data_IF_244682320160
#
_entry.id   IF_244682320160
#
_cell.length_a   1.000
_cell.length_b   1.000
_cell.length_c   1.000
_cell.angle_alpha   90.00
_cell.angle_beta   90.00
_cell.angle_gamma   90.00
#
_symmetry.space_group_name_H-M   'P 1'
#
loop_
_entity.id
_entity.type
_entity.pdbx_description
1 polymer ?
#
# COMPACT_ATOMS: atom_id res chain seq x y z
N UNK A 1 -17.39 -4.52 -12.65
CA UNK A 1 -17.03 -3.95 -13.79
C UNK A 1 -15.93 -4.61 -14.59
N UNK A 2 -16.41 -4.77 -15.43
CA UNK A 2 -15.56 -5.24 -16.73
C UNK A 2 -14.56 -4.41 -17.47
N UNK A 3 -13.62 -5.20 -18.17
CA UNK A 3 -12.75 -4.61 -19.04
C UNK A 3 -13.08 -5.08 -20.26
N UNK A 4 -12.19 -4.23 -21.45
CA UNK A 4 -12.59 -4.37 -22.68
C UNK A 4 -11.10 -3.38 -23.23
N UNK A 5 -10.66 -4.08 -24.81
CA UNK A 5 -9.77 -3.10 -24.98
C UNK A 5 -9.37 -3.45 -26.33
N UNK A 6 -8.00 -2.68 -26.76
CA UNK A 6 -7.60 -3.15 -28.14
C UNK A 6 -5.72 -2.93 -28.45
N UNK A 7 -5.05 -3.60 -28.73
CA UNK A 7 -4.16 -3.22 -29.50
C UNK A 7 -4.04 -2.63 -30.61
N UNK A 8 -3.63 -1.07 -30.82
CA UNK A 8 -3.56 0.11 -31.55
C UNK A 8 -3.60 -0.54 -32.90
N UNK A 9 -4.41 0.10 -33.87
CA UNK A 9 -4.26 -0.46 -35.34
C UNK A 9 -5.14 0.70 -35.88
N UNK A 10 -4.90 1.21 -37.33
CA UNK A 10 -5.63 2.20 -38.05
C UNK A 10 -7.06 1.69 -37.92
N UNK A 11 -7.39 0.18 -38.42
CA UNK A 11 -8.25 -0.23 -38.10
C UNK A 11 -9.66 -0.19 -37.62
N UNK A 12 -9.14 -0.16 -36.38
CA UNK A 12 -10.79 0.44 -35.51
C UNK A 12 -11.12 2.11 -35.39
N UNK A 13 -11.92 2.22 -35.49
CA UNK A 13 -12.52 3.39 -34.86
C UNK A 13 -13.31 3.28 -33.51
N UNK A 14 -12.67 3.79 -32.43
CA UNK A 14 -13.21 3.77 -31.38
C UNK A 14 -14.36 4.51 -30.97
N UNK A 15 -15.05 5.41 -32.14
CA UNK A 15 -16.07 6.13 -31.90
C UNK A 15 -17.36 5.01 -32.17
N UNK A 16 -17.16 4.03 -33.36
CA UNK A 16 -17.94 3.03 -33.74
C UNK A 16 -17.98 1.62 -32.56
N UNK A 17 -17.06 1.64 -32.12
CA UNK A 17 -16.85 0.54 -31.58
C UNK A 17 -17.68 0.67 -29.82
N UNK A 18 -17.65 1.84 -29.29
CA UNK A 18 -18.22 2.71 -28.21
C UNK A 18 -20.13 2.23 -28.79
N UNK A 19 -20.51 3.09 -29.85
CA UNK A 19 -21.67 3.15 -30.71
C UNK A 19 -22.52 1.13 -30.69
N UNK A 20 -21.29 0.62 -30.57
CA UNK A 20 -21.76 -0.91 -31.00
C UNK A 20 -21.81 -1.61 -29.32
N UNK A 21 -20.84 -1.43 -28.58
CA UNK A 21 -21.25 -1.73 -27.46
C UNK A 21 -22.59 -0.92 -26.48
N UNK A 22 -23.03 0.40 -26.85
CA UNK A 22 -24.08 1.00 -26.57
C UNK A 22 -25.03 0.34 -27.01
N UNK A 23 -25.56 -0.33 -27.86
CA UNK A 23 -26.69 -1.08 -28.46
C UNK A 23 -27.22 -2.28 -28.00
N UNK A 24 -25.83 -2.80 -27.10
CA UNK A 24 -26.04 -4.46 -26.07
C UNK A 24 -26.32 -3.93 -24.86
N UNK A 25 -26.17 -2.52 -24.37
CA UNK A 25 -26.43 -2.07 -23.11
C UNK A 25 -25.12 -2.05 -22.34
N UNK A 26 -24.44 -1.64 -22.73
CA UNK A 26 -22.57 -1.79 -22.21
C UNK A 26 -22.37 -0.59 -22.42
N UNK A 27 -22.17 0.23 -20.89
CA UNK A 27 -21.39 1.55 -21.18
C UNK A 27 -19.93 1.87 -20.55
N UNK A 28 -19.54 2.40 -21.38
CA UNK A 28 -18.01 2.97 -21.65
C UNK A 28 -17.60 4.19 -20.36
N UNK A 29 -17.61 3.05 -18.48
CA UNK A 29 -17.49 4.57 -18.37
C UNK A 29 -15.77 5.08 -17.94
N UNK A 30 -15.03 4.65 -18.47
CA UNK A 30 -13.64 5.90 -19.03
C UNK A 30 -12.87 4.87 -19.95
N UNK A 31 -11.59 5.90 -20.69
CA UNK A 31 -10.70 5.12 -21.85
C UNK A 31 -9.62 5.75 -21.65
N UNK A 32 -8.81 4.55 -21.76
CA UNK A 32 -6.94 5.06 -21.60
C UNK A 32 -6.16 4.19 -22.53
N UNK A 33 -5.01 5.13 -22.66
CA UNK A 33 -4.24 4.24 -23.53
C UNK A 33 -2.70 3.75 -22.39
N UNK A 34 -2.50 2.60 -22.96
CA UNK A 34 -1.09 1.72 -22.41
C UNK A 34 -0.72 1.54 -23.06
N UNK A 35 0.49 0.97 -22.65
CA UNK A 35 1.53 -0.39 -22.81
C UNK A 35 1.33 -2.01 -22.39
N UNK A 36 1.12 -3.05 -23.51
CA UNK A 36 1.13 -4.06 -22.56
C UNK A 36 2.55 -4.88 -23.23
N UNK A 37 2.85 -5.43 -22.43
CA UNK A 37 4.02 -6.54 -22.89
C UNK A 37 3.34 -8.16 -23.05
N UNK A 38 3.46 -8.23 -24.44
CA UNK A 38 2.83 -9.70 -24.74
C UNK A 38 4.20 -10.62 -25.35
N UNK A 39 3.67 -11.90 -25.47
CA UNK A 39 4.75 -12.38 -25.79
C UNK A 39 5.77 -12.43 -26.94
N UNK A 40 5.27 -11.15 -27.99
CA UNK A 40 5.93 -10.73 -28.97
C UNK A 40 7.23 -9.73 -28.61
N UNK A 41 6.00 -8.69 -28.29
CA UNK A 41 6.76 -7.16 -27.65
C UNK A 41 5.85 -6.25 -26.69
N UNK A 42 6.47 -5.18 -26.79
CA UNK A 42 5.51 -4.28 -26.43
C UNK A 42 4.43 -3.62 -27.30
N UNK A 43 3.22 -3.26 -26.93
CA UNK A 43 2.39 -3.14 -27.77
C UNK A 43 1.72 -1.59 -27.57
N UNK A 44 1.25 -0.58 -27.80
CA UNK A 44 0.54 0.22 -27.57
C UNK A 44 -1.30 -0.14 -27.65
N UNK A 45 -1.96 0.27 -26.73
CA UNK A 45 -2.87 -0.43 -26.69
C UNK A 45 -3.93 0.67 -25.45
N UNK A 46 -5.48 0.18 -26.25
CA UNK A 46 -6.58 1.54 -25.81
C UNK A 46 -7.20 0.54 -24.81
N UNK A 47 -7.55 0.82 -23.80
CA UNK A 47 -8.68 0.16 -22.26
C UNK A 47 -9.39 0.61 -22.29
N UNK A 48 -10.57 0.00 -22.02
CA UNK A 48 -11.79 0.77 -21.94
C UNK A 48 -12.79 0.12 -20.38
N UNK A 49 -13.25 0.69 -19.46
CA UNK A 49 -13.59 0.31 -18.08
C UNK A 49 -14.94 0.24 -19.27
N UNK A 50 -15.95 -0.80 -18.48
CA UNK A 50 -17.19 -1.20 -18.90
C UNK A 50 -18.17 -1.52 -17.94
N UNK A 51 -19.05 -1.24 -17.70
CA UNK A 51 -19.96 -1.15 -16.48
C UNK A 51 -21.10 -2.17 -17.30
N UNK A 52 -20.71 -3.38 -17.18
CA UNK A 52 -21.07 -4.64 -17.38
C UNK A 52 -20.74 -6.21 -17.91
N UNK A 53 -21.04 -6.96 -18.13
CA UNK A 53 -20.09 -8.33 -19.02
C UNK A 53 -19.31 -8.13 -19.82
N UNK A 54 -18.08 -7.77 -20.13
CA UNK A 54 -17.30 -8.24 -21.23
C UNK A 54 -16.74 -9.51 -21.47
N UNK A 55 -16.91 -10.23 -21.10
CA UNK A 55 -16.73 -11.58 -21.25
C UNK A 55 -17.54 -11.88 -22.65
N UNK A 56 -16.31 -13.07 -23.76
CA UNK A 56 -16.47 -13.41 -24.80
C UNK A 56 -16.33 -12.14 -26.10
N UNK A 57 -16.64 -11.19 -25.59
CA UNK A 57 -16.83 -9.58 -26.23
C UNK A 57 -15.46 -9.29 -26.83
N UNK A 58 -14.36 -9.89 -26.66
CA UNK A 58 -13.20 -8.96 -27.19
C UNK A 58 -12.49 -10.51 -28.43
N UNK A 59 -12.99 -11.37 -28.16
CA UNK A 59 -12.94 -12.89 -28.89
C UNK A 59 -13.47 -12.15 -30.25
N UNK A 60 -15.15 -11.73 -29.93
CA UNK A 60 -15.77 -11.08 -31.29
C UNK A 60 -15.39 -10.45 -32.17
N UNK A 61 -14.71 -8.91 -31.24
CA UNK A 61 -14.00 -8.08 -31.91
C UNK A 61 -13.02 -8.03 -32.66
N UNK A 62 -12.63 -9.17 -32.02
CA UNK A 62 -11.08 -9.56 -32.45
C UNK A 62 -11.39 -10.20 -33.90
N UNK A 63 -12.16 -11.03 -33.68
CA UNK A 63 -12.27 -11.36 -35.39
C UNK A 63 -13.00 -10.47 -36.45
N UNK A 64 -14.03 -9.44 -36.13
CA UNK A 64 -14.87 -8.79 -36.41
C UNK A 64 -13.91 -7.05 -37.27
N UNK A 65 -12.63 -7.00 -36.21
CA UNK A 65 -12.45 -5.93 -36.55
C UNK A 65 -10.55 -6.90 -37.39
N UNK A 66 -10.21 -7.56 -37.32
CA UNK A 66 -9.10 -8.15 -37.48
C UNK A 66 -7.98 -7.78 -37.05
N UNK A 67 -7.89 -7.24 -35.13
CA UNK A 67 -7.29 -7.22 -35.08
C UNK A 67 -7.02 -7.74 -33.56
N UNK A 68 -6.05 -7.59 -32.62
CA UNK A 68 -6.21 -8.23 -31.07
C UNK A 68 -6.50 -7.76 -29.88
N UNK A 69 -7.90 -7.99 -29.61
CA UNK A 69 -8.81 -7.41 -28.97
C UNK A 69 -8.18 -8.30 -27.35
N UNK A 70 -8.84 -7.47 -25.79
CA UNK A 70 -8.70 -8.09 -24.70
C UNK A 70 -9.56 -7.43 -24.16
N UNK A 71 -10.39 -8.82 -22.99
CA UNK A 71 -11.10 -8.26 -21.94
C UNK A 71 -10.55 -8.96 -20.77
N UNK A 72 -11.16 -8.67 -19.74
CA UNK A 72 -11.08 -8.99 -18.06
C UNK A 72 -11.92 -8.55 -17.23
N UNK A 73 -11.61 -8.35 -16.06
CA UNK A 73 -10.37 -8.81 -15.56
C UNK A 73 -10.71 -9.92 -15.10
N UNK A 74 -9.70 -11.36 -15.54
CA UNK A 74 -9.63 -12.59 -15.49
C UNK A 74 -8.68 -12.56 -13.89
N UNK A 75 -9.01 -13.05 -13.35
CA UNK A 75 -8.51 -13.41 -11.34
C UNK A 75 -7.67 -14.68 -11.67
N UNK A 76 -6.62 -14.68 -11.69
CA UNK A 76 -5.05 -15.53 -11.64
C UNK A 76 -4.95 -15.62 -9.81
N UNK A 77 -4.98 -17.05 -9.24
CA UNK A 77 -4.92 -17.24 -8.07
C UNK A 77 -5.89 -17.35 -6.72
N UNK A 78 -5.76 -17.26 -5.58
CA UNK A 78 -6.27 -17.83 -4.83
C UNK A 78 -7.11 -16.31 -4.21
N UNK A 79 -8.33 -15.86 -4.17
CA UNK A 79 -8.88 -14.81 -3.75
C UNK A 79 -8.88 -14.70 -2.26
N UNK A 80 -9.13 -15.98 -1.52
CA UNK A 80 -9.27 -16.33 -0.09
C UNK A 80 -7.68 -16.18 0.55
N UNK A 81 -7.10 -16.49 -0.31
CA UNK A 81 -5.22 -16.23 0.13
C UNK A 81 -5.22 -14.95 0.33
N UNK A 82 -6.24 -13.70 -0.02
CA UNK A 82 -5.80 -12.16 0.29
C UNK A 82 -4.27 -11.74 -0.87
N UNK A 83 -4.56 -12.40 -1.75
CA UNK A 83 -3.10 -12.58 -3.00
C UNK A 83 -3.60 -12.86 -3.91
N UNK A 84 -3.66 -12.23 -5.19
CA UNK A 84 -4.10 -12.93 -6.38
C UNK A 84 -3.64 -11.28 -7.57
N UNK A 85 -3.71 -11.76 -8.81
CA UNK A 85 -3.14 -11.09 -9.77
C UNK A 85 -4.80 -10.90 -11.20
N UNK A 86 -4.93 -9.83 -11.15
CA UNK A 86 -5.94 -9.26 -12.37
C UNK A 86 -4.88 -9.88 -13.92
N UNK A 87 -5.78 -10.35 -14.17
CA UNK A 87 -5.20 -9.90 -15.84
C UNK A 87 -6.25 -9.57 -16.93
N UNK A 88 -5.70 -9.67 -18.24
CA UNK A 88 -6.74 -9.59 -19.26
C UNK A 88 -6.08 -10.59 -20.45
N UNK A 89 -7.51 -11.10 -20.91
CA UNK A 89 -7.61 -12.62 -22.16
C UNK A 89 -7.44 -11.26 -23.01
N UNK A 90 -6.19 -11.50 -24.11
CA UNK A 90 -6.07 -11.02 -25.29
C UNK A 90 -6.23 -12.30 -26.17
N UNK A 91 -7.42 -11.98 -27.35
CA UNK A 91 -8.21 -12.67 -27.95
C UNK A 91 -6.83 -12.56 -29.52
N UNK A 92 -6.31 -13.09 -30.55
CA UNK A 92 -5.57 -13.00 -31.68
C UNK A 92 -6.69 -13.28 -32.56
N UNK A 93 -6.56 -12.53 -33.76
CA UNK A 93 -7.65 -12.61 -35.21
C UNK A 93 -7.25 -14.24 -35.66
N UNK A 94 -6.01 -14.91 -35.52
CA UNK A 94 -5.76 -16.19 -36.11
C UNK A 94 -6.49 -17.44 -34.83
N UNK A 95 -7.18 -16.74 -34.09
CA UNK A 95 -8.01 -17.35 -32.81
C UNK A 95 -6.67 -17.93 -31.78
N UNK A 96 -5.76 -17.47 -31.37
CA UNK A 96 -5.25 -17.68 -30.73
C UNK A 96 -5.44 -16.75 -29.54
N UNK A 97 -4.60 -17.20 -28.51
CA UNK A 97 -5.02 -16.33 -27.08
C UNK A 97 -4.07 -16.10 -26.24
N UNK A 98 -3.97 -15.02 -25.29
CA UNK A 98 -2.46 -15.12 -24.28
C UNK A 98 -3.36 -14.21 -23.07
N UNK A 99 -2.89 -14.93 -21.93
CA UNK A 99 -3.33 -14.26 -20.65
C UNK A 99 -2.22 -12.56 -20.00
N UNK A 100 -2.25 -11.99 -19.77
CA UNK A 100 -1.36 -10.54 -19.42
C UNK A 100 -1.57 -10.38 -18.10
N UNK A 101 -1.00 -10.59 -16.84
CA UNK A 101 -1.17 -10.17 -15.78
C UNK A 101 -0.99 -8.57 -15.61
N UNK A 102 -2.12 -7.30 -15.09
CA UNK A 102 -1.93 -6.20 -15.38
C UNK A 102 -1.79 -5.75 -13.85
N UNK A 103 -2.44 -6.23 -12.83
CA UNK A 103 -2.23 -6.01 -11.70
C UNK A 103 -2.25 -6.91 -10.44
N UNK A 104 -1.10 -6.74 -9.67
CA UNK A 104 -1.12 -7.59 -8.08
C UNK A 104 -1.80 -6.99 -7.07
N UNK A 105 -2.84 -7.61 -6.68
CA UNK A 105 -3.58 -7.34 -5.61
C UNK A 105 -3.37 -8.09 -4.25
N UNK A 106 -3.51 -7.06 -3.13
CA UNK A 106 -2.93 -7.54 -1.89
C UNK A 106 -3.45 -7.29 -1.08
N UNK A 107 -5.22 -7.75 -0.24
CA UNK A 107 -5.90 -7.60 0.44
C UNK A 107 -5.25 -7.54 2.16
N UNK A 108 -3.90 -7.87 2.27
CA UNK A 108 -3.22 -7.86 3.57
C UNK A 108 -2.85 -6.37 3.65
N UNK A 109 -2.45 -5.54 2.63
CA UNK A 109 -1.96 -4.46 2.31
C UNK A 109 -2.95 -3.20 1.45
N UNK A 110 -4.29 -3.44 1.57
CA UNK A 110 -5.35 -3.07 0.76
C UNK A 110 -4.49 -2.27 -0.55
N UNK A 111 -3.86 -2.82 -1.58
CA UNK A 111 -2.83 -2.11 -2.18
C UNK A 111 -3.37 -3.35 -3.85
N UNK A 112 -3.04 -2.49 -4.68
CA UNK A 112 -3.55 -2.65 -5.92
C UNK A 112 -2.34 -2.33 -6.90
N UNK A 113 -1.38 -2.98 -7.40
CA UNK A 113 -0.27 -2.28 -8.33
C UNK A 113 -0.14 -2.96 -9.56
N UNK A 114 0.45 -2.36 -10.45
CA UNK A 114 0.40 -2.35 -11.80
C UNK A 114 1.58 -3.36 -11.91
N UNK A 115 1.36 -4.61 -12.52
CA UNK A 115 2.91 -5.65 -13.21
C UNK A 115 4.19 -4.90 -13.98
N UNK A 116 4.84 -5.70 -14.06
CA UNK A 116 5.97 -5.05 -15.34
C UNK A 116 5.20 -5.14 -16.57
N UNK A 117 4.34 -5.90 -16.69
CA UNK A 117 4.05 -6.08 -18.08
C UNK A 117 2.80 -4.95 -18.44
N UNK A 118 2.65 -3.99 -17.83
CA UNK A 118 1.94 -2.75 -18.30
C UNK A 118 2.62 -1.53 -17.79
N UNK A 119 2.71 -0.78 -18.63
CA UNK A 119 2.68 1.01 -18.54
C UNK A 119 1.33 1.48 -18.75
N UNK A 120 1.42 2.51 -18.39
CA UNK A 120 0.08 3.78 -18.11
C UNK A 120 -0.79 3.42 -17.34
N UNK A 121 -0.86 2.20 -16.69
CA UNK A 121 -2.07 1.99 -15.14
C UNK A 121 -1.36 2.57 -14.06
N UNK A 122 -2.33 2.97 -13.58
CA UNK A 122 -1.68 3.58 -12.20
C UNK A 122 -2.19 2.65 -10.87
N UNK A 123 -1.37 2.30 -9.72
CA UNK A 123 -2.12 1.31 -8.48
C UNK A 123 -2.73 2.42 -7.94
N UNK A 124 -2.92 1.76 -6.56
CA UNK A 124 -3.64 2.54 -5.54
C UNK A 124 -3.49 1.91 -4.11
N UNK A 125 -3.70 2.05 -3.28
CA UNK A 125 -3.71 2.03 -1.94
C UNK A 125 -4.65 2.49 -0.82
N UNK A 126 -5.31 1.53 -0.28
CA UNK A 126 -6.55 2.01 0.69
C UNK A 126 -6.29 2.48 2.17
N UNK A 127 -6.59 3.17 2.86
CA UNK A 127 -5.72 3.65 4.23
C UNK A 127 -6.79 4.55 4.72
N UNK A 128 -7.44 3.60 5.44
CA UNK A 128 -9.09 4.02 6.21
C UNK A 128 -10.08 3.78 5.27
N UNK A 129 -10.92 4.71 4.94
CA UNK A 129 -11.74 4.72 4.06
C UNK A 129 -11.45 5.43 2.28
N UNK A 130 -9.86 6.12 2.54
CA UNK A 130 -9.66 6.76 1.47
C UNK A 130 -8.31 6.18 0.70
N UNK A 131 -8.89 6.33 -1.17
CA UNK A 131 -8.06 5.79 -1.68
C UNK A 131 -6.99 6.69 -2.40
N UNK A 132 -5.79 6.39 -2.15
CA UNK A 132 -4.70 6.72 -2.54
C UNK A 132 -4.02 6.40 -4.06
N UNK A 133 -3.88 7.23 -5.24
CA UNK A 133 -2.98 6.60 -6.03
C UNK A 133 -1.88 6.18 -5.76
N UNK A 134 -1.04 5.73 -6.50
CA UNK A 134 0.26 5.05 -6.64
C UNK A 134 1.55 5.74 -7.49
N UNK A 135 2.66 6.18 -7.21
CA UNK A 135 2.81 5.74 -6.52
C UNK A 135 2.70 7.03 -5.35
N UNK A 136 2.12 7.28 -4.21
CA UNK A 136 2.27 8.06 -2.76
C UNK A 136 3.08 9.36 -2.98
N UNK A 137 2.67 10.54 -2.97
CA UNK A 137 3.23 11.78 -3.03
C UNK A 137 3.46 12.01 -1.35
N UNK A 138 3.96 12.86 -1.23
CA UNK A 138 4.42 13.86 -0.47
C UNK A 138 3.38 14.15 0.59
N UNK A 139 1.99 14.64 -0.27
CA UNK A 139 1.17 15.48 0.36
C UNK A 139 0.34 14.16 1.09
N UNK A 140 0.16 12.84 0.31
CA UNK A 140 -0.22 11.49 0.77
C UNK A 140 0.14 11.45 1.50
N UNK A 141 1.50 11.37 2.57
CA UNK A 141 2.41 10.65 3.48
C UNK A 141 1.72 11.43 4.21
N UNK A 142 1.42 13.07 4.02
CA UNK A 142 1.41 13.59 5.58
C UNK A 142 -0.10 13.43 5.95
N UNK A 143 -1.13 13.53 5.28
CA UNK A 143 -2.45 12.81 5.29
C UNK A 143 -2.32 11.75 6.16
N UNK A 144 -1.60 11.07 5.42
CA UNK A 144 -1.59 9.19 6.13
C UNK A 144 -0.61 9.26 7.39
N UNK A 145 -0.07 10.24 7.64
CA UNK A 145 0.85 10.34 9.10
C UNK A 145 -0.08 10.57 10.43
N UNK A 146 -1.01 11.52 9.45
CA UNK A 146 -1.96 12.49 10.65
C UNK A 146 -3.06 11.35 11.09
N UNK A 147 -3.34 10.11 10.63
CA UNK A 147 -4.18 9.34 10.95
C UNK A 147 -3.76 8.35 11.81
N UNK A 148 -2.48 8.71 12.34
CA UNK A 148 -2.11 7.25 13.41
C UNK A 148 -1.81 6.43 13.68
N UNK A 149 -0.58 5.39 12.82
CA UNK A 149 -0.53 4.11 12.95
C UNK A 149 -0.29 3.44 10.96
N UNK A 150 -1.23 4.90 10.36
CA UNK A 150 -1.61 4.03 9.15
C UNK A 150 -0.05 3.99 8.46
N UNK A 151 0.97 4.57 8.49
CA UNK A 151 2.49 4.96 8.29
C UNK A 151 3.00 2.99 8.24
N UNK A 152 3.00 2.29 8.70
CA UNK A 152 3.52 1.19 9.15
C UNK A 152 3.02 0.26 7.89
N UNK A 153 2.03 0.32 7.46
CA UNK A 153 0.93 -0.16 6.54
C UNK A 153 1.94 -0.03 4.96
N UNK A 154 2.07 1.73 4.92
CA UNK A 154 2.92 1.89 3.72
C UNK A 154 4.49 1.69 3.36
N UNK A 155 4.95 1.39 5.04
CA UNK A 155 6.15 1.03 5.03
C UNK A 155 6.45 -0.15 4.78
N UNK A 156 5.61 -1.40 4.99
CA UNK A 156 5.66 -2.80 4.79
C UNK A 156 5.16 -2.90 3.48
N UNK A 157 4.61 -1.92 2.28
CA UNK A 157 3.64 -1.80 1.42
C UNK A 157 5.41 -1.73 0.52
N UNK A 158 6.14 -0.54 0.75
CA UNK A 158 7.35 -0.65 0.13
C UNK A 158 8.37 -1.20 0.42
N UNK A 159 8.53 -2.08 1.21
CA UNK A 159 9.29 -3.43 1.80
C UNK A 159 9.33 -3.96 0.44
N UNK A 160 7.91 -4.29 0.54
CA UNK A 160 7.55 -5.36 -0.43
C UNK A 160 7.50 -5.10 -2.35
N UNK A 161 6.76 -3.93 -2.46
CA UNK A 161 6.64 -3.71 -3.45
C UNK A 161 7.52 -2.19 -4.19
N UNK A 162 8.31 -1.78 -3.09
CA UNK A 162 9.20 -0.60 -3.36
C UNK A 162 8.93 0.74 -3.77
N UNK A 163 9.44 1.09 -4.96
CA UNK A 163 9.27 2.72 -5.35
C UNK A 163 7.66 2.92 -6.48
N UNK A 164 7.05 1.30 -6.69
CA UNK A 164 5.81 1.15 -7.04
C UNK A 164 4.74 2.01 -6.16
N UNK A 165 4.89 1.88 -4.62
CA UNK A 165 4.33 2.19 -3.79
C UNK A 165 4.60 3.69 -3.24
N UNK A 166 5.90 4.04 -3.26
CA UNK A 166 6.71 5.60 -2.47
C UNK A 166 8.06 5.66 -2.73
N UNK A 167 8.77 6.29 -2.99
CA UNK A 167 10.00 6.95 -2.90
C UNK A 167 10.57 6.60 -1.68
N UNK A 168 10.93 5.91 -1.28
CA UNK A 168 11.68 5.47 0.14
C UNK A 168 12.20 6.97 1.04
N UNK A 169 13.19 7.67 0.18
CA UNK A 169 13.75 9.07 0.27
C UNK A 169 12.50 9.91 1.17
N UNK A 170 11.12 9.65 0.79
CA UNK A 170 10.30 10.37 1.32
C UNK A 170 9.79 10.12 2.59
N UNK A 171 9.72 8.92 2.88
CA UNK A 171 9.44 8.22 4.17
C UNK A 171 10.80 8.74 5.38
N UNK A 172 11.66 8.53 4.87
CA UNK A 172 12.50 8.70 5.92
C UNK A 172 12.42 10.41 6.24
N UNK A 173 11.75 11.18 5.35
CA UNK A 173 11.98 12.34 5.90
C UNK A 173 10.68 12.95 6.46
N UNK A 174 9.43 11.68 6.23
CA UNK A 174 8.00 12.28 7.00
C UNK A 174 8.82 11.21 8.45
N UNK A 175 9.24 10.62 8.63
CA UNK A 175 9.75 10.43 10.19
C UNK A 175 10.52 10.98 11.05
N UNK A 176 11.57 11.94 10.28
CA UNK A 176 11.91 13.26 10.76
C UNK A 176 11.25 14.37 11.31
N UNK A 177 10.18 14.31 10.44
CA UNK A 177 9.34 15.64 10.96
C UNK A 177 8.40 15.33 12.67
N UNK A 178 8.72 13.89 13.11
CA UNK A 178 8.82 13.72 14.58
C UNK A 178 9.30 14.15 15.55
N UNK A 179 9.42 15.19 16.11
CA UNK A 179 10.48 16.13 16.83
C UNK A 179 10.12 15.39 18.18
N UNK A 180 10.69 14.86 19.16
CA UNK A 180 9.85 14.62 20.72
C UNK A 180 11.06 14.96 21.69
N UNK A 181 10.09 15.79 22.94
CA UNK A 181 11.18 16.37 23.69
C UNK A 181 10.17 15.90 25.21
N UNK A 182 10.85 16.07 25.71
CA UNK A 182 10.97 15.21 27.30
C UNK A 182 11.02 16.06 28.32
N UNK A 183 9.64 16.79 28.59
CA UNK A 183 9.40 17.69 29.61
C UNK A 183 9.69 16.93 31.37
N UNK A 184 10.47 16.56 31.74
CA UNK A 184 10.34 15.95 32.98
C UNK A 184 9.96 16.58 34.09
N UNK A 185 9.92 18.17 34.12
CA UNK A 185 9.09 18.88 35.30
C UNK A 185 7.67 18.76 35.43
N UNK A 186 6.75 19.08 33.95
CA UNK A 186 5.40 18.80 33.59
C UNK A 186 5.37 17.31 33.72
N UNK A 187 5.81 16.14 33.65
CA UNK A 187 6.16 14.87 33.71
C UNK A 187 5.21 14.60 32.50
N UNK A 188 5.38 14.97 31.07
CA UNK A 188 4.81 14.97 29.87
C UNK A 188 5.94 14.90 28.70
N UNK A 189 5.27 14.16 27.39
CA UNK A 189 6.31 14.09 26.23
C UNK A 189 5.45 14.90 25.15
N UNK A 190 6.33 15.62 24.74
CA UNK A 190 5.62 16.12 23.67
C UNK A 190 6.35 16.05 22.50
N UNK A 191 5.33 15.74 21.75
CA UNK A 191 5.23 14.95 20.14
C UNK A 191 5.23 16.38 19.22
N UNK A 192 6.59 16.98 18.60
CA UNK A 192 5.30 17.63 17.68
C UNK A 192 5.76 17.22 16.19
N UNK A 193 4.87 16.96 15.39
CA UNK A 193 4.32 16.20 14.36
C UNK A 193 4.04 17.26 13.22
N UNK A 194 4.88 17.96 12.83
CA UNK A 194 4.98 19.08 11.69
C UNK A 194 4.47 20.83 12.62
N UNK A 195 2.96 20.81 12.29
CA UNK A 195 2.32 22.32 13.18
C UNK A 195 1.76 21.69 13.99
N UNK A 196 1.19 20.35 14.50
CA UNK A 196 0.63 19.85 15.38
C UNK A 196 1.33 19.60 16.89
N UNK A 197 0.95 19.95 17.93
CA UNK A 197 1.50 19.56 19.47
C UNK A 197 0.85 18.61 20.27
N UNK A 198 1.23 17.79 20.34
CA UNK A 198 0.45 16.70 21.34
C UNK A 198 1.72 16.62 22.18
N UNK A 199 0.85 16.42 23.45
CA UNK A 199 1.76 15.75 24.88
C UNK A 199 1.18 14.21 25.09
N UNK A 200 1.91 13.43 26.01
CA UNK A 200 0.95 12.08 26.69
C UNK A 200 2.46 12.26 27.65
N UNK A 201 1.73 11.55 28.57
CA UNK A 201 2.24 11.67 30.37
C UNK A 201 3.50 10.75 30.27
N UNK A 202 4.40 11.17 30.68
CA UNK A 202 6.00 10.21 30.49
C UNK A 202 5.24 8.53 31.04
N UNK A 203 4.97 8.34 31.99
CA UNK A 203 4.78 7.07 32.38
C UNK A 203 4.23 5.81 31.05
N UNK A 204 3.21 6.53 31.04
CA UNK A 204 2.31 6.28 29.63
C UNK A 204 3.03 5.99 28.56
N UNK A 205 3.84 6.80 28.37
CA UNK A 205 4.88 6.54 26.70
C UNK A 205 5.76 5.89 27.14
N UNK A 206 6.68 6.16 27.98
CA UNK A 206 7.98 5.04 28.60
C UNK A 206 7.13 3.63 28.81
N UNK A 207 6.04 3.39 29.12
CA UNK A 207 5.29 2.15 29.15
C UNK A 207 4.85 1.30 27.88
N UNK A 208 4.32 2.51 27.19
CA UNK A 208 4.12 1.99 25.46
C UNK A 208 5.58 2.12 24.53
N UNK A 209 6.54 2.34 24.94
CA UNK A 209 7.97 2.68 24.38
C UNK A 209 8.32 1.14 24.70
N UNK A 210 8.29 0.70 25.97
CA UNK A 210 9.19 -0.50 26.31
C UNK A 210 8.24 -1.85 25.94
N UNK A 211 7.66 -1.99 25.55
CA UNK A 211 6.23 -2.42 25.10
C UNK A 211 6.07 -3.03 23.53
N UNK A 212 6.56 -1.68 22.68
CA UNK A 212 6.74 -1.95 21.92
C UNK A 212 8.16 -2.42 20.86
N UNK A 213 9.07 -2.14 22.09
CA UNK A 213 10.93 -3.08 22.08
C UNK A 213 11.85 -1.81 21.65
N UNK A 214 11.39 -0.69 21.45
CA UNK A 214 12.08 0.84 21.03
C UNK A 214 12.72 0.55 22.77
N UNK A 215 13.78 -0.03 22.79
CA UNK A 215 14.53 -0.03 23.91
C UNK A 215 15.99 0.69 24.03
N UNK A 216 16.46 1.24 23.01
CA UNK A 216 17.41 2.26 22.81
C UNK A 216 16.75 3.65 23.38
N UNK A 217 15.21 3.77 22.58
CA UNK A 217 14.57 5.27 23.33
C UNK A 217 14.32 5.30 24.34
N UNK A 218 14.00 4.08 24.67
CA UNK A 218 13.89 4.41 26.60
C UNK A 218 14.89 4.40 27.67
N UNK A 219 16.27 4.15 27.29
CA UNK A 219 17.49 3.66 27.55
C UNK A 219 18.12 5.82 27.50
N UNK A 220 17.49 6.25 26.34
CA UNK A 220 17.73 7.52 25.92
C UNK A 220 16.79 8.31 27.19
N UNK A 221 15.84 8.22 27.65
CA UNK A 221 14.90 8.59 28.62
C UNK A 221 15.02 8.48 29.80
N UNK A 222 15.90 7.73 30.00
CA UNK A 222 15.78 6.87 31.22
C UNK A 222 17.31 7.93 31.57
N UNK A 223 18.41 7.80 30.93
CA UNK A 223 20.14 8.73 31.11
C UNK A 223 19.58 10.22 31.48
N UNK A 224 18.55 10.75 30.22
CA UNK A 224 18.14 12.43 30.60
C UNK A 224 17.60 12.76 31.98
N UNK A 225 16.99 11.32 32.45
CA UNK A 225 15.91 11.67 33.54
C UNK A 225 16.69 11.96 34.56
N UNK A 226 15.87 12.89 35.13
CA UNK A 226 16.24 13.50 36.79
C UNK A 226 15.91 12.09 37.64
N UNK A 227 16.66 12.47 38.96
CA UNK A 227 16.78 11.23 39.63
C UNK A 227 15.17 10.58 40.31
N UNK A 228 14.37 11.96 40.50
CA UNK A 228 13.02 11.49 40.74
C UNK A 228 12.43 11.05 40.03
N UNK A 229 12.60 11.01 38.65
CA UNK A 229 11.81 10.11 37.62
C UNK A 229 12.56 8.82 37.57
N UNK A 230 14.21 8.73 37.86
CA UNK A 230 14.50 7.31 37.27
C UNK A 230 13.84 6.06 38.29
N UNK A 231 13.32 6.34 39.01
CA UNK A 231 12.73 5.36 40.25
C UNK A 231 11.67 5.11 39.61
N UNK A 232 10.90 5.51 39.18
CA UNK A 232 9.48 5.81 38.45
C UNK A 232 9.53 4.98 37.57
N UNK A 233 10.11 5.28 36.71
CA UNK A 233 11.05 4.35 34.91
C UNK A 233 11.22 3.30 35.56
N UNK A 234 12.03 3.25 36.81
CA UNK A 234 12.77 1.57 36.38
C UNK A 234 11.49 0.87 36.89
N UNK A 235 10.34 1.31 37.87
CA UNK A 235 9.64 0.42 38.51
C UNK A 235 8.63 0.01 37.38
N UNK A 236 8.68 1.02 36.25
CA UNK A 236 7.89 0.37 34.78
C UNK A 236 8.61 -0.45 34.27
N UNK A 237 9.53 -0.45 34.19
CA UNK A 237 10.73 -1.78 33.17
C UNK A 237 10.02 -2.82 34.15
N UNK A 238 10.67 -2.93 35.99
CA UNK A 238 10.42 -4.16 36.21
C UNK A 238 9.17 -4.91 36.34
N UNK A 239 7.65 -3.74 36.31
CA UNK A 239 6.66 -4.33 36.20
C UNK A 239 6.17 -5.25 34.48
N UNK A 240 6.76 -4.46 34.34
CA UNK A 240 6.58 -5.09 32.60
C UNK A 240 7.10 -6.95 32.39
N UNK A 241 8.54 -6.68 32.85
CA UNK A 241 9.55 -8.07 33.09
C UNK A 241 8.41 -8.86 34.06
N UNK A 242 7.88 -8.49 35.22
CA UNK A 242 6.86 -9.51 36.31
C UNK A 242 5.73 -9.84 34.99
N UNK A 243 4.85 -9.05 34.33
CA UNK A 243 3.73 -9.97 33.67
C UNK A 243 4.11 -10.43 32.57
N UNK A 244 5.08 -9.72 32.00
CA UNK A 244 6.02 -11.07 30.83
C UNK A 244 6.33 -12.38 31.03
N UNK A 245 6.72 -12.23 32.50
CA UNK A 245 6.79 -13.97 33.39
C UNK A 245 5.84 -14.69 33.43
N UNK A 246 4.45 -13.91 34.00
CA UNK A 246 3.35 -14.46 34.40
C UNK A 246 2.66 -15.29 32.94
N UNK A 247 2.52 -14.36 32.03
CA UNK A 247 2.59 -15.05 30.54
C UNK A 247 3.62 -15.66 29.75
N UNK A 248 4.63 -16.11 30.72
CA UNK A 248 5.67 -17.09 29.95
C UNK A 248 6.46 -16.71 28.43
N UNK A 249 6.34 -15.58 28.64
CA UNK A 249 7.03 -14.86 27.30
C UNK A 249 8.45 -14.43 27.73
N UNK A 250 9.56 -14.01 26.50
CA UNK A 250 10.78 -14.06 26.66
C UNK A 250 11.32 -12.43 27.25
N UNK A 251 11.51 -12.29 28.40
CA UNK A 251 12.07 -11.44 28.99
C UNK A 251 13.77 -10.88 28.74
N UNK A 252 14.36 -11.53 28.24
CA UNK A 252 15.84 -11.28 27.84
C UNK A 252 16.21 -10.03 28.12
N UNK A 253 15.82 -8.88 26.78
CA UNK A 253 16.02 -7.81 26.34
C UNK A 253 15.24 -6.73 27.36
N UNK A 254 14.26 -7.04 28.02
CA UNK A 254 13.91 -6.02 29.52
C UNK A 254 14.96 -6.04 30.79
N UNK A 255 15.67 -7.25 30.43
CA UNK A 255 16.29 -7.64 32.02
C UNK A 255 17.82 -7.13 31.81
N UNK A 256 18.00 -7.14 30.38
CA UNK A 256 19.26 -6.81 30.06
C UNK A 256 19.52 -4.71 30.02
N UNK A 257 18.07 -4.66 29.37
CA UNK A 257 18.14 -2.75 29.77
C UNK A 257 18.36 -2.74 30.79
N UNK A 258 17.98 -3.50 31.98
CA UNK A 258 17.54 -2.77 33.42
C UNK A 258 18.64 -2.81 34.44
N UNK A 259 19.95 -4.40 33.33
CA UNK A 259 21.27 -3.95 34.14
C UNK A 259 21.75 -2.89 33.53
N UNK A 260 21.66 -2.44 32.58
CA UNK A 260 22.60 -1.54 31.84
C UNK A 260 21.90 -0.25 32.23
N UNK A 261 21.02 0.03 33.02
CA UNK A 261 20.45 1.52 33.70
C UNK A 261 20.65 1.41 35.15
N UNK A 262 21.29 0.17 35.95
CA UNK A 262 21.91 0.30 37.14
C UNK A 262 23.35 0.91 37.00
#
# INVERSE_FOLDING_TARGET
MGVLGFIKDDQVDENKLIQELGKVGLVVSSRREIKLKTCKNWKNAVIFEILGPTEGLAKFFASKYNVPFFEGPVILGEVSAKLWSEAVRIHYPSGESELIELFVCDSFLDVKIPTANVEGLSGHMVIGAKRYSLPLSKEDLREIASLGGALDKVVRAAEIYGSKVVDISLLRKAEEEVKEGVDYEAGYVIIMKGNRISTVPLDEYYTYIIRTGLLDKACRIFKEAPDYWKTKLKSIIEEEIKRLKEIKHDTKDLEELLKTLN
#
